data_IF_029590211456
#
_entry.id   IF_029590211456
#
_cell.length_a   1.000
_cell.length_b   1.000
_cell.length_c   1.000
_cell.angle_alpha   90.00
_cell.angle_beta   90.00
_cell.angle_gamma   90.00
#
_symmetry.space_group_name_H-M   'P 1'
#
loop_
_entity.id
_entity.type
_entity.pdbx_description
1 polymer ?
#
# COMPACT_ATOMS: atom_id res chain seq x y z
N UNK A 1 5.49 -0.92 8.53
CA UNK A 1 4.26 -1.49 9.96
C UNK A 1 3.14 0.00 9.87
N UNK A 2 1.96 -0.41 9.47
CA UNK A 2 1.49 1.10 9.70
C UNK A 2 0.62 0.89 10.81
N UNK A 3 1.05 2.04 11.88
CA UNK A 3 0.36 1.90 13.55
C UNK A 3 -0.55 2.77 13.07
N UNK A 4 -2.03 2.89 13.43
CA UNK A 4 -3.12 3.32 14.02
C UNK A 4 -2.66 4.05 15.52
N UNK A 5 -2.15 5.07 15.82
CA UNK A 5 -1.65 5.18 17.28
C UNK A 5 -2.65 5.67 18.11
N UNK A 6 -3.54 5.62 17.79
CA UNK A 6 -4.82 6.07 18.74
C UNK A 6 -5.81 4.93 18.63
N UNK A 7 -6.14 3.84 19.97
CA UNK A 7 -7.27 3.53 20.42
C UNK A 7 -8.74 4.17 19.57
N UNK A 8 -10.03 4.04 19.00
CA UNK A 8 -10.90 4.57 18.77
C UNK A 8 -11.86 4.94 20.38
N UNK A 9 -12.40 5.87 20.88
CA UNK A 9 -12.27 6.11 21.96
C UNK A 9 -14.15 6.44 21.45
N UNK A 10 -14.84 6.27 22.71
CA UNK A 10 -16.54 6.62 22.62
C UNK A 10 -17.25 5.32 22.36
N UNK A 11 -18.32 5.74 22.43
CA UNK A 11 -19.64 3.74 21.86
C UNK A 11 -20.03 3.51 23.07
N UNK A 12 -21.01 2.86 23.16
CA UNK A 12 -22.19 2.38 23.94
C UNK A 12 -21.36 0.42 24.09
N UNK A 13 -20.57 0.49 23.58
CA UNK A 13 -19.73 -1.33 23.66
C UNK A 13 -18.76 -1.86 23.45
N UNK A 14 -18.08 -2.78 23.20
CA UNK A 14 -16.85 -3.30 22.76
C UNK A 14 -16.41 -2.82 21.18
N UNK A 15 -15.57 -2.18 21.30
CA UNK A 15 -14.71 -1.74 20.00
C UNK A 15 -13.99 -2.75 19.08
N UNK A 16 -14.69 -2.98 18.15
CA UNK A 16 -14.22 -3.86 17.12
C UNK A 16 -13.46 -3.08 15.85
N UNK A 17 -11.87 -3.75 15.40
CA UNK A 17 -11.34 -2.84 14.23
C UNK A 17 -11.24 -4.26 12.92
N UNK A 18 -11.31 -3.44 11.87
CA UNK A 18 -11.46 -4.30 10.76
C UNK A 18 -10.10 -3.01 9.75
N UNK A 19 -9.51 -3.72 9.14
CA UNK A 19 -8.47 -3.07 8.34
C UNK A 19 -8.90 -3.28 6.81
N UNK A 20 -9.11 -2.54 6.22
CA UNK A 20 -9.21 -2.41 4.69
C UNK A 20 -8.42 -1.69 3.74
N UNK A 21 -8.51 -2.36 3.10
CA UNK A 21 -7.39 -2.18 1.43
C UNK A 21 -8.54 -1.47 0.22
N UNK A 22 -7.50 -0.87 -0.30
CA UNK A 22 -8.14 -0.34 -2.45
C UNK A 22 -6.62 -0.23 -2.90
N UNK A 23 -6.75 -0.94 -4.06
CA UNK A 23 -5.97 -0.80 -5.19
C UNK A 23 -5.88 0.26 -5.98
N UNK A 24 -6.30 1.39 -5.40
CA UNK A 24 -6.10 2.73 -6.45
C UNK A 24 -7.51 2.61 -7.80
N UNK A 25 -8.10 1.94 -8.64
CA UNK A 25 -9.28 2.47 -9.47
C UNK A 25 -10.73 2.23 -8.93
N UNK A 26 -10.83 1.65 -7.48
CA UNK A 26 -12.56 2.09 -7.34
C UNK A 26 -12.57 2.27 -5.95
N UNK A 27 -13.58 2.65 -5.61
CA UNK A 27 -14.12 3.07 -3.70
C UNK A 27 -14.25 2.10 -3.26
N UNK A 28 -14.29 0.54 -3.73
CA UNK A 28 -14.90 -0.65 -3.18
C UNK A 28 -13.54 -0.86 -1.79
N UNK A 29 -13.66 -0.19 -0.70
CA UNK A 29 -12.85 -0.41 0.10
C UNK A 29 -13.44 -2.08 0.50
N UNK A 30 -12.28 -2.87 0.59
CA UNK A 30 -12.44 -4.45 1.28
C UNK A 30 -11.97 -5.22 2.49
N UNK A 31 -12.23 -5.62 3.16
CA UNK A 31 -11.69 -5.79 4.35
C UNK A 31 -10.79 -7.08 3.95
N UNK A 32 -9.37 -6.27 5.14
CA UNK A 32 -8.59 -7.57 5.02
C UNK A 32 -8.64 -8.87 5.91
N UNK A 33 -8.49 -10.17 5.50
CA UNK A 33 -8.84 -10.92 6.30
C UNK A 33 -7.89 -10.90 7.74
N UNK A 34 -7.87 -11.24 8.65
CA UNK A 34 -7.49 -11.86 9.71
C UNK A 34 -6.76 -10.32 10.72
N UNK A 35 -6.82 -9.17 9.60
CA UNK A 35 -6.50 -7.76 9.99
C UNK A 35 -7.13 -7.05 10.92
N UNK A 36 -7.67 -7.62 12.36
CA UNK A 36 -8.26 -6.79 13.12
C UNK A 36 -7.12 -6.22 14.43
N UNK A 37 -5.91 -5.98 13.95
CA UNK A 37 -5.30 -4.99 15.32
C UNK A 37 -5.23 -3.84 15.21
N UNK A 38 -4.55 -3.35 16.00
CA UNK A 38 -4.27 -1.56 15.85
C UNK A 38 -3.29 -1.47 14.93
N UNK A 39 -1.91 -2.10 14.95
CA UNK A 39 -1.49 -2.27 13.95
C UNK A 39 -1.95 -3.09 12.75
N UNK A 40 -1.03 -2.89 11.81
CA UNK A 40 -1.60 -3.67 10.28
C UNK A 40 -0.11 -3.57 9.62
N UNK A 41 0.14 -4.48 9.01
CA UNK A 41 1.58 -4.78 7.73
C UNK A 41 1.19 -5.11 6.82
N UNK A 42 1.29 -4.50 5.77
CA UNK A 42 0.82 -5.10 4.05
C UNK A 42 1.99 -6.08 4.22
N UNK A 43 1.48 -7.26 3.51
CA UNK A 43 2.52 -7.83 2.73
C UNK A 43 2.83 -7.52 1.79
N UNK A 44 3.99 -8.27 1.53
CA UNK A 44 4.64 -7.37 0.61
C UNK A 44 3.80 -7.20 -1.19
N UNK A 45 3.71 -5.77 -1.22
CA UNK A 45 2.98 -5.59 -2.54
C UNK A 45 3.52 -5.37 -4.01
N UNK A 46 3.25 -6.76 -4.54
CA UNK A 46 3.66 -7.39 -5.91
C UNK A 46 3.14 -6.69 -6.90
N UNK A 47 2.49 -5.78 -6.90
CA UNK A 47 1.92 -5.02 -8.36
C UNK A 47 2.25 -3.47 -8.16
N UNK A 48 2.64 -2.54 -9.10
CA UNK A 48 3.41 -1.81 -9.41
C UNK A 48 1.69 -0.46 -9.49
N UNK A 49 0.83 -0.72 -8.08
CA UNK A 49 0.03 0.20 -8.12
C UNK A 49 -0.13 1.34 -6.80
N UNK A 50 -1.32 2.01 -6.61
CA UNK A 50 -1.32 2.54 -5.66
C UNK A 50 -1.98 1.93 -4.51
N UNK A 51 -1.68 1.28 -3.77
CA UNK A 51 -2.73 0.89 -2.30
C UNK A 51 -2.90 1.63 -1.20
N UNK A 52 -4.24 1.59 -0.78
CA UNK A 52 -4.77 2.51 0.05
C UNK A 52 -5.38 2.15 1.21
N UNK A 53 -5.14 2.10 2.31
CA UNK A 53 -5.52 1.25 3.62
C UNK A 53 -5.80 2.42 4.60
N UNK A 54 -7.21 2.09 5.22
CA UNK A 54 -7.76 2.84 6.19
C UNK A 54 -8.14 1.31 7.60
N UNK A 55 -8.36 2.03 8.72
CA UNK A 55 -9.25 1.26 9.35
C UNK A 55 -10.74 1.42 10.16
N UNK A 56 -11.49 0.47 9.60
CA UNK A 56 -12.70 0.50 10.10
C UNK A 56 -12.98 0.21 11.64
N UNK A 57 -13.51 1.22 12.69
CA UNK A 57 -14.19 0.59 13.73
C UNK A 57 -15.40 0.81 13.82
N UNK A 58 -15.88 -0.52 14.75
CA UNK A 58 -17.38 -0.24 15.29
C UNK A 58 -17.51 -0.77 16.80
N UNK A 59 -18.58 0.23 17.16
CA UNK A 59 -19.06 0.27 18.12
C UNK A 59 -20.71 -0.09 18.55
N UNK A 60 -20.97 -1.40 18.94
CA UNK A 60 -22.74 -0.92 18.97
C UNK A 60 -23.16 -0.67 17.45
N UNK A 61 -24.00 -0.12 16.64
CA UNK A 61 -24.15 -0.02 15.81
C UNK A 61 -23.41 1.46 15.07
N UNK A 62 -22.67 2.12 15.84
CA UNK A 62 -21.78 3.62 15.35
C UNK A 62 -20.46 2.91 14.56
N UNK A 63 -20.33 3.41 13.52
CA UNK A 63 -19.28 2.89 12.42
C UNK A 63 -18.05 4.42 11.94
N UNK A 64 -16.87 4.09 12.25
CA UNK A 64 -15.89 5.02 12.39
C UNK A 64 -14.99 4.38 11.65
N UNK A 65 -14.18 5.43 10.67
CA UNK A 65 -13.18 5.41 10.05
C UNK A 65 -11.95 6.13 10.04
N UNK A 66 -10.45 5.35 9.91
CA UNK A 66 -9.24 5.97 10.16
C UNK A 66 -8.86 7.18 9.10
N UNK A 67 -7.78 8.31 9.67
CA UNK A 67 -7.67 8.52 7.97
C UNK A 67 -7.13 7.60 6.97
N UNK A 68 -6.29 7.96 5.46
CA UNK A 68 -6.28 7.03 4.62
C UNK A 68 -4.52 6.87 4.51
N UNK A 69 -4.35 5.65 4.60
CA UNK A 69 -2.35 5.93 4.07
C UNK A 69 -2.68 5.40 3.25
N UNK A 70 -2.12 5.92 1.92
CA UNK A 70 -1.38 5.59 0.52
C UNK A 70 0.00 5.11 0.42
N UNK A 71 -0.05 4.32 -0.56
CA UNK A 71 1.10 3.55 -0.23
C UNK A 71 1.50 3.31 -2.05
N UNK A 72 2.31 4.08 -2.62
CA UNK A 72 2.52 3.77 -4.01
C UNK A 72 3.83 2.38 -4.26
N UNK A 73 3.59 1.11 -5.17
CA UNK A 73 4.81 0.47 -5.48
C UNK A 73 5.02 0.85 -6.61
N UNK A 74 6.16 0.84 -7.05
CA UNK A 74 6.66 0.76 -8.55
C UNK A 74 8.16 -0.24 -8.75
N UNK A 75 7.55 -1.11 -9.63
CA UNK A 75 9.15 -1.91 -10.29
C UNK A 75 10.04 -1.22 -9.97
N UNK A 76 11.00 -2.21 -9.75
CA UNK A 76 12.81 -1.71 -10.09
C UNK A 76 12.88 -1.05 -11.05
N UNK A 77 13.37 0.23 -11.27
CA UNK A 77 14.20 0.50 -12.90
C UNK A 77 15.22 -0.46 -13.02
N UNK A 78 15.17 -0.85 -14.23
CA UNK A 78 16.07 -1.58 -14.77
C UNK A 78 16.35 -0.91 -15.36
N UNK A 79 18.44 -1.03 -15.82
CA UNK A 79 18.96 0.17 -16.48
C UNK A 79 19.55 -0.74 -17.71
N UNK A 80 19.44 -0.03 -18.60
CA UNK A 80 19.82 -1.10 -20.25
C UNK A 80 21.48 -0.96 -20.50
N UNK A 81 22.27 -0.74 -19.37
CA UNK A 81 23.43 -0.31 -19.26
C UNK A 81 23.82 0.82 -20.65
N UNK A 82 24.90 1.00 -21.32
CA UNK A 82 26.00 2.02 -22.27
C UNK A 82 26.75 1.62 -22.97
N UNK A 83 26.83 1.38 -24.06
CA UNK A 83 27.48 0.49 -25.51
C UNK A 83 28.43 1.90 -25.74
N UNK A 84 29.93 1.85 -24.88
CA UNK A 84 30.57 2.49 -25.45
C UNK A 84 31.38 2.05 -26.61
N UNK A 85 31.86 2.59 -27.80
CA UNK A 85 33.06 1.84 -28.62
C UNK A 85 33.83 2.22 -27.82
N UNK A 86 34.66 0.73 -28.12
CA UNK A 86 36.29 0.77 -27.89
C UNK A 86 37.18 1.30 -28.96
N UNK A 87 37.78 2.34 -28.56
CA UNK A 87 39.05 2.29 -29.23
C UNK A 87 38.49 3.51 -30.22
N UNK A 88 39.98 3.65 -31.61
CA UNK A 88 39.60 4.78 -32.83
C UNK A 88 38.94 3.94 -33.77
N UNK A 89 37.74 4.00 -33.63
CA UNK A 89 37.03 3.09 -35.20
C UNK A 89 37.61 3.58 -35.91
N UNK A 90 38.55 3.03 -37.04
CA UNK A 90 38.96 2.71 -38.13
C UNK A 90 37.96 2.22 -38.96
N UNK A 91 36.86 2.60 -40.02
CA UNK A 91 35.93 1.36 -40.61
C UNK A 91 36.63 1.62 -41.87
N UNK A 92 37.28 0.94 -42.31
CA UNK A 92 37.89 0.45 -43.60
C UNK A 92 36.70 -0.15 -44.36
N UNK A 93 35.91 1.05 -45.78
CA UNK A 93 35.19 -0.15 -46.54
C UNK A 93 35.93 -0.58 -47.70
N UNK A 94 36.05 -1.30 -47.85
CA UNK A 94 36.69 -2.16 -49.27
C UNK A 94 35.91 -1.92 -50.11
#
# INVERSE_FOLDING_TARGET
MLTSSAAASGGSGPITYQWQGNTGSSPSWVDIANATGLTFQPSTLTSPTTYNFRRKTISGTATAYSNIVTITASYPTMSGGAIYLDGPSTITVI
#
